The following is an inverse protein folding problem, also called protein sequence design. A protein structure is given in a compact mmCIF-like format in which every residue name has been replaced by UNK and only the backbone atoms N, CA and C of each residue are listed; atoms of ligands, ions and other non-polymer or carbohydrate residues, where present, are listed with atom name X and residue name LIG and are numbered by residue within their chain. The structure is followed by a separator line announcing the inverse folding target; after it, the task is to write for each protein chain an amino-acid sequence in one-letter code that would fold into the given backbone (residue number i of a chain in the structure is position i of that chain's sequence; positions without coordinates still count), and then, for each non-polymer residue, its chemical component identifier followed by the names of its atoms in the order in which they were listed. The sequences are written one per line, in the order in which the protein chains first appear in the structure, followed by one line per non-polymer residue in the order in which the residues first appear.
data_IF_170656170350
#
_entry.id   IF_170656170350
#
_cell.length_a   1.000
_cell.length_b   1.000
_cell.length_c   1.000
_cell.angle_alpha   90.00
_cell.angle_beta   90.00
_cell.angle_gamma   90.00
#
_symmetry.space_group_name_H-M   'P 1'
#
loop_
_entity.id
_entity.type
_entity.pdbx_description
1 polymer ?
#
# COMPACT_ATOMS: atom_id res chain seq x y z
N UNK A 1 -0.55 16.03 -48.22
CA UNK A 1 0.23 16.46 -46.78
C UNK A 1 0.76 15.45 -46.26
N UNK A 2 1.86 15.65 -45.61
CA UNK A 2 2.66 14.15 -45.01
C UNK A 2 1.84 14.44 -43.64
N UNK A 3 1.19 13.17 -42.75
CA UNK A 3 1.05 13.57 -41.40
C UNK A 3 2.34 12.52 -40.85
N UNK A 4 2.85 13.43 -40.78
CA UNK A 4 4.45 13.31 -39.30
C UNK A 4 3.98 13.03 -38.32
N UNK A 5 3.15 11.87 -37.94
CA UNK A 5 3.41 11.02 -36.55
C UNK A 5 4.10 11.60 -35.52
N UNK A 6 4.46 13.14 -35.04
CA UNK A 6 4.84 13.19 -34.27
C UNK A 6 4.81 12.28 -32.61
N UNK A 7 5.65 10.50 -33.06
CA UNK A 7 5.58 10.06 -31.47
C UNK A 7 6.53 11.24 -30.70
N UNK A 8 5.97 12.21 -29.78
CA UNK A 8 5.89 12.25 -28.63
C UNK A 8 6.29 11.22 -27.65
N UNK A 9 7.91 10.73 -27.58
CA UNK A 9 8.19 10.12 -26.97
C UNK A 9 7.87 10.28 -25.17
N UNK A 10 7.35 9.35 -24.64
CA UNK A 10 7.24 9.79 -23.38
C UNK A 10 8.48 8.80 -22.32
N UNK A 11 8.74 9.11 -21.12
CA UNK A 11 9.64 8.68 -20.31
C UNK A 11 8.61 7.56 -19.84
N UNK A 12 10.04 6.41 -19.64
CA UNK A 12 9.57 4.87 -18.95
C UNK A 12 10.26 4.78 -17.83
N UNK A 13 8.95 4.69 -16.82
CA UNK A 13 9.63 4.14 -15.45
C UNK A 13 9.77 3.02 -15.17
N UNK A 14 10.99 2.76 -14.90
CA UNK A 14 11.92 1.30 -14.40
C UNK A 14 11.44 1.18 -13.03
N UNK A 15 11.53 0.02 -13.04
CA UNK A 15 11.14 -0.20 -11.65
C UNK A 15 12.38 -1.75 -10.95
N UNK A 16 13.50 -1.99 -9.73
CA UNK A 16 14.29 -2.49 -9.85
C UNK A 16 13.69 -3.15 -8.49
N UNK A 17 13.78 -4.18 -7.92
CA UNK A 17 13.33 -5.37 -8.19
C UNK A 17 11.80 -5.17 -9.11
N UNK A 18 11.55 -5.72 -10.41
CA UNK A 18 10.22 -5.53 -11.29
C UNK A 18 9.55 -6.31 -10.36
N UNK A 19 8.48 -5.62 -9.56
CA UNK A 19 7.71 -6.57 -8.91
C UNK A 19 6.70 -5.05 -8.08
N UNK A 20 5.74 -5.23 -7.95
CA UNK A 20 4.60 -4.25 -7.38
C UNK A 20 4.81 -4.51 -5.82
N UNK A 21 4.99 -5.76 -5.26
CA UNK A 21 4.44 -5.99 -3.69
C UNK A 21 6.02 -5.98 -3.00
N UNK A 22 6.35 -5.19 -1.97
CA UNK A 22 7.53 -5.57 -1.13
C UNK A 22 6.89 -5.94 0.48
N UNK A 23 7.73 -6.43 0.96
CA UNK A 23 7.66 -6.54 2.50
C UNK A 23 8.42 -5.01 3.04
N UNK A 24 7.98 -4.76 4.24
CA UNK A 24 8.60 -3.94 5.10
C UNK A 24 10.51 -4.16 5.03
N UNK A 25 11.15 -3.37 5.20
CA UNK A 25 12.42 -3.80 5.04
C UNK A 25 13.28 -4.28 3.63
N UNK A 26 12.28 -4.49 2.47
CA UNK A 26 12.77 -4.76 1.45
C UNK A 26 13.40 -3.26 0.95
N UNK A 27 14.51 -3.45 -0.62
CA UNK A 27 14.90 -1.92 -0.98
C UNK A 27 13.90 -1.95 -2.12
N UNK A 28 14.12 -0.63 -2.83
CA UNK A 28 13.46 -0.57 -4.04
C UNK A 28 13.94 0.94 -5.09
N UNK A 29 14.45 0.62 -6.13
CA UNK A 29 15.18 1.30 -6.98
C UNK A 29 13.67 1.97 -8.07
N UNK A 30 13.84 2.77 -8.68
CA UNK A 30 13.13 3.72 -9.37
C UNK A 30 13.72 4.81 -10.28
N UNK A 31 13.58 4.93 -11.49
CA UNK A 31 14.24 5.54 -12.30
C UNK A 31 13.61 5.78 -13.57
N UNK A 32 13.80 7.09 -14.34
CA UNK A 32 13.35 7.53 -15.43
C UNK A 32 13.72 7.65 -17.05
N UNK A 33 14.28 5.99 -17.70
CA UNK A 33 14.21 6.25 -18.73
C UNK A 33 13.85 7.45 -19.92
N UNK A 34 14.77 7.50 -20.52
CA UNK A 34 14.49 8.39 -21.80
C UNK A 34 15.61 8.96 -22.60
N UNK A 35 15.32 8.32 -24.24
CA UNK A 35 16.00 8.64 -25.01
C UNK A 35 16.80 10.56 -25.63
N UNK A 36 16.17 10.97 -24.33
CA UNK A 36 16.33 12.30 -25.52
C UNK A 36 17.05 13.63 -24.78
N UNK A 37 18.13 14.05 -25.12
CA UNK A 37 18.89 15.23 -24.15
C UNK A 37 18.58 16.47 -23.71
N UNK A 38 17.37 16.76 -23.50
CA UNK A 38 16.67 18.39 -23.02
C UNK A 38 16.08 18.14 -22.25
N UNK A 39 14.93 17.03 -21.63
CA UNK A 39 14.56 17.09 -20.62
C UNK A 39 14.46 16.14 -19.08
N UNK A 40 14.46 17.11 -18.35
CA UNK A 40 15.04 16.21 -16.88
C UNK A 40 13.19 15.36 -16.55
N UNK A 41 13.91 13.99 -16.34
CA UNK A 41 12.52 13.30 -16.09
C UNK A 41 12.36 13.10 -14.50
N UNK A 42 11.66 13.72 -13.38
CA UNK A 42 11.65 13.24 -11.93
C UNK A 42 11.10 12.16 -12.01
N UNK A 43 11.62 11.70 -10.69
CA UNK A 43 10.60 10.32 -10.36
C UNK A 43 9.60 10.88 -8.89
N UNK A 44 8.58 10.89 -9.71
CA UNK A 44 7.47 11.85 -8.46
C UNK A 44 6.45 10.36 -7.77
N UNK A 45 5.58 10.50 -6.84
CA UNK A 45 4.72 9.59 -5.95
C UNK A 45 3.71 10.65 -5.20
N UNK A 46 2.86 9.71 -4.72
CA UNK A 46 1.92 9.69 -4.19
C UNK A 46 1.43 8.89 -2.97
N UNK A 47 1.99 9.46 -1.78
CA UNK A 47 1.87 7.84 -0.91
C UNK A 47 1.25 8.82 0.09
N UNK A 48 1.19 7.84 1.51
CA UNK A 48 -0.07 8.32 2.52
C UNK A 48 0.82 9.52 3.21
N UNK A 49 2.44 10.18 3.39
CA UNK A 49 3.05 11.00 3.94
C UNK A 49 3.30 12.03 2.82
N UNK A 50 3.22 11.98 1.48
CA UNK A 50 3.84 12.68 0.11
C UNK A 50 2.80 13.08 -1.05
N UNK A 51 2.16 14.12 -1.10
CA UNK A 51 1.50 14.11 -1.99
C UNK A 51 1.86 14.56 -3.09
N UNK A 52 1.79 14.11 -4.26
CA UNK A 52 2.42 14.73 -6.01
C UNK A 52 4.22 15.60 -5.34
N UNK A 53 5.07 15.01 -4.87
CA UNK A 53 5.99 14.96 -4.43
C UNK A 53 7.00 14.54 -5.58
N UNK A 54 8.27 15.17 -5.88
CA UNK A 54 9.81 14.62 -6.68
C UNK A 54 9.74 13.63 -5.04
N UNK A 55 10.28 12.57 -5.62
CA UNK A 55 11.25 11.76 -4.81
C UNK A 55 12.62 12.25 -4.41
N UNK A 56 13.13 12.86 -3.75
CA UNK A 56 14.60 13.51 -3.57
C UNK A 56 15.13 12.58 -2.55
N UNK A 57 16.81 12.19 -3.17
CA UNK A 57 17.49 12.33 -2.46
C UNK A 57 18.26 13.84 -1.69
N UNK A 58 18.26 13.81 -0.55
CA UNK A 58 18.70 15.47 -0.22
C UNK A 58 19.88 15.64 -0.45
N UNK A 59 21.08 14.49 -0.61
CA UNK A 59 22.48 14.59 -0.79
C UNK A 59 22.79 14.28 -1.87
N UNK A 60 22.08 14.23 -3.25
CA UNK A 60 22.28 13.80 -4.73
C UNK A 60 21.23 14.30 -5.80
N UNK A 61 21.52 15.54 -6.01
CA UNK A 61 20.71 16.66 -6.54
C UNK A 61 20.23 15.82 -7.82
N UNK A 62 19.38 16.49 -8.34
CA UNK A 62 18.26 16.35 -9.58
C UNK A 62 18.68 14.96 -10.50
N UNK A 63 19.23 13.67 -9.79
CA UNK A 63 19.36 12.37 -10.69
C UNK A 63 17.74 11.95 -10.23
N UNK A 64 18.05 11.25 -11.62
CA UNK A 64 16.46 10.90 -12.48
C UNK A 64 16.50 9.49 -11.75
N UNK A 65 17.03 8.75 -10.81
CA UNK A 65 16.63 7.73 -9.93
C UNK A 65 16.91 8.22 -8.50
N UNK A 66 15.62 7.30 -7.93
CA UNK A 66 15.26 6.90 -6.58
C UNK A 66 15.56 5.77 -5.87
N UNK A 67 16.17 5.81 -4.96
CA UNK A 67 16.63 4.39 -3.90
C UNK A 67 15.89 4.67 -2.81
N UNK A 68 15.17 3.88 -2.16
CA UNK A 68 14.85 3.26 -0.56
C UNK A 68 15.60 2.48 -0.06
N UNK A 69 16.19 2.48 0.72
CA UNK A 69 17.23 1.34 1.32
C UNK A 69 16.41 0.22 2.61
N UNK A 70 15.12 0.83 2.58
CA UNK A 70 14.35 0.14 3.52
C UNK A 70 13.22 0.81 3.89
N UNK A 71 11.87 0.17 3.06
CA UNK A 71 10.57 0.22 2.60
C UNK A 71 9.64 0.42 4.07
N UNK A 72 9.27 1.40 4.20
CA UNK A 72 7.71 1.40 4.99
C UNK A 72 6.67 1.21 4.23
N UNK A 73 5.64 1.12 5.30
CA UNK A 73 3.96 1.05 4.50
C UNK A 73 4.21 1.96 4.20
N UNK A 74 4.26 3.67 4.62
CA UNK A 74 3.99 4.89 4.10
C UNK A 74 4.22 4.89 2.80
N UNK A 75 5.74 4.16 2.46
CA UNK A 75 6.00 4.23 0.90
C UNK A 75 4.94 3.48 -0.02
N UNK A 76 4.04 2.85 0.52
CA UNK A 76 3.18 2.13 -0.51
C UNK A 76 2.23 3.71 -0.98
N UNK A 77 2.09 3.35 -2.36
CA UNK A 77 1.05 4.65 -3.19
C UNK A 77 1.76 4.29 -4.24
N UNK A 78 1.50 5.97 -5.10
CA UNK A 78 1.72 5.75 -7.04
C UNK A 78 2.97 6.13 -7.05
N UNK A 79 3.38 6.07 -8.10
CA UNK A 79 4.74 6.29 -8.97
C UNK A 79 4.86 6.46 -10.35
N UNK A 80 5.14 7.54 -11.01
CA UNK A 80 5.79 7.77 -11.75
C UNK A 80 6.49 9.20 -12.51
N UNK A 81 7.15 8.91 -13.52
CA UNK A 81 7.98 9.97 -14.15
C UNK A 81 7.53 11.24 -14.72
N UNK A 82 7.84 12.57 -14.36
CA UNK A 82 7.19 13.41 -14.82
C UNK A 82 8.49 14.37 -15.43
N UNK A 83 7.97 14.86 -16.29
CA UNK A 83 9.19 16.16 -17.41
C UNK A 83 8.96 17.71 -16.52
N UNK A 84 9.87 18.32 -17.00
CA UNK A 84 9.58 19.43 -16.40
C UNK A 84 8.70 20.52 -17.70
N UNK A 85 7.78 19.85 -18.40
CA UNK A 85 6.82 20.28 -19.08
C UNK A 85 5.87 20.29 -18.81
N UNK A 86 5.63 19.36 -17.18
CA UNK A 86 4.25 18.50 -17.09
C UNK A 86 3.96 16.91 -17.32
N UNK A 87 4.85 16.64 -18.65
CA UNK A 87 4.02 15.64 -19.14
C UNK A 87 4.54 14.01 -18.58
N UNK A 88 3.58 12.82 -18.28
CA UNK A 88 3.87 11.94 -17.19
C UNK A 88 4.07 10.45 -18.00
N UNK A 89 4.68 9.82 -17.21
CA UNK A 89 4.76 8.26 -18.26
C UNK A 89 3.40 7.47 -17.65
N UNK A 90 3.62 6.08 -17.70
CA UNK A 90 2.67 5.48 -17.25
C UNK A 90 3.00 5.26 -15.53
N UNK A 91 2.09 5.11 -14.89
CA UNK A 91 2.40 5.25 -12.95
C UNK A 91 1.55 3.94 -12.85
N UNK A 92 2.95 3.30 -11.57
CA UNK A 92 2.64 2.08 -11.05
C UNK A 92 1.76 2.54 -9.46
N UNK A 93 1.75 1.17 -9.29
CA UNK A 93 1.48 1.22 -7.63
C UNK A 93 1.92 0.21 -6.46
N UNK A 94 2.76 0.86 -5.69
CA UNK A 94 3.74 0.37 -5.06
C UNK A 94 3.04 -0.39 -3.64
N UNK A 95 3.03 -1.45 -3.28
CA UNK A 95 2.54 -2.14 -1.85
C UNK A 95 3.02 -2.41 -1.28
N UNK A 96 3.72 -1.80 -0.18
CA UNK A 96 4.87 -2.55 1.11
C UNK A 96 3.77 -2.87 2.16
N UNK A 97 4.04 -3.97 2.85
CA UNK A 97 3.84 -4.57 3.73
C UNK A 97 4.47 -5.21 4.91
N UNK A 98 4.00 -5.25 6.11
CA UNK A 98 4.36 -6.35 7.55
C UNK A 98 3.35 -8.01 7.03
N UNK A 99 2.57 -7.67 6.22
CA UNK A 99 1.81 -9.40 6.30
C UNK A 99 2.66 -10.44 5.99
N UNK A 100 2.34 -11.88 6.01
CA UNK A 100 2.78 -12.74 6.02
C UNK A 100 3.66 -12.93 4.46
N UNK A 101 2.70 -12.69 3.59
CA UNK A 101 2.93 -13.47 1.96
C UNK A 101 2.81 -11.73 1.09
N UNK A 102 3.87 -12.10 0.20
CA UNK A 102 3.53 -11.10 -1.14
C UNK A 102 3.41 -11.97 -2.55
N UNK A 103 2.42 -11.20 -3.44
CA UNK A 103 2.90 -12.22 -4.63
C UNK A 103 3.70 -11.02 -5.66
N UNK A 104 5.28 -11.39 -6.07
CA UNK A 104 6.24 -11.10 -6.76
C UNK A 104 5.12 -11.20 -8.11
N UNK A 105 4.43 -10.21 -8.47
CA UNK A 105 4.18 -9.87 -9.82
C UNK A 105 4.72 -8.84 -10.85
N UNK A 106 5.16 -8.83 -11.79
CA UNK A 106 5.76 -7.67 -12.56
C UNK A 106 4.66 -5.94 -12.07
N UNK A 107 5.84 -4.84 -11.71
CA UNK A 107 5.14 -3.39 -11.72
C UNK A 107 4.99 -2.70 -12.75
N UNK A 108 5.15 -2.93 -13.74
CA UNK A 108 5.14 -2.71 -14.93
C UNK A 108 4.32 -3.45 -16.34
N UNK A 109 3.51 -2.50 -16.82
CA UNK A 109 2.52 -3.62 -17.87
C UNK A 109 3.95 -4.25 -18.81
N UNK A 110 3.15 -6.18 -19.23
CA UNK A 110 4.39 -6.50 -20.07
C UNK A 110 3.50 -6.65 -21.72
N UNK A 111 4.01 -7.34 -22.40
CA UNK A 111 3.85 -6.99 -24.39
C UNK A 111 3.37 -8.49 -24.10
N UNK A 112 2.32 -8.20 -25.21
CA UNK A 112 2.05 -9.65 -25.59
C UNK A 112 2.63 -10.80 -26.53
N UNK A 113 2.94 -11.93 -26.00
CA UNK A 113 3.60 -12.76 -26.06
C UNK A 113 5.45 -12.96 -25.36
N UNK A 114 5.12 -12.52 -24.75
CA UNK A 114 5.95 -12.17 -23.50
C UNK A 114 5.94 -13.46 -22.10
N UNK A 115 6.89 -13.87 -21.78
CA UNK A 115 6.91 -15.25 -20.58
C UNK A 115 7.25 -14.10 -19.40
N UNK A 116 6.09 -14.42 -18.77
CA UNK A 116 5.77 -14.05 -17.15
C UNK A 116 5.99 -14.92 -16.02
N UNK A 117 6.46 -14.92 -14.90
CA UNK A 117 6.56 -15.82 -13.74
C UNK A 117 5.94 -14.65 -12.62
N UNK A 118 4.96 -15.09 -11.90
CA UNK A 118 4.11 -14.74 -10.66
C UNK A 118 5.02 -15.55 -9.52
N UNK A 119 5.63 -14.54 -8.58
CA UNK A 119 5.83 -15.80 -7.37
C UNK A 119 5.31 -15.17 -6.12
N UNK A 120 4.49 -16.31 -5.87
CA UNK A 120 4.23 -16.01 -4.22
C UNK A 120 5.72 -16.32 -2.91
N UNK A 121 5.77 -14.99 -2.54
CA UNK A 121 7.23 -15.53 -1.69
C UNK A 121 6.25 -15.16 -0.20
N UNK A 122 6.77 -16.05 0.58
CA UNK A 122 6.80 -15.76 1.62
C UNK A 122 7.24 -15.41 2.83
N UNK A 123 7.18 -13.98 3.90
CA UNK A 123 8.49 -13.89 4.45
C UNK A 123 9.16 -14.39 5.43
N UNK A 124 8.54 -15.86 6.00
CA UNK A 124 9.36 -16.56 6.91
C UNK A 124 9.91 -18.10 5.90
N UNK A 125 11.35 -17.67 6.17
CA UNK A 125 12.21 -19.04 5.26
C UNK A 125 11.82 -20.80 5.70
N UNK A 126 10.63 -20.94 6.27
CA UNK A 126 10.46 -22.17 6.87
C UNK A 126 8.86 -22.34 6.85
N UNK A 127 8.28 -21.63 6.30
CA UNK A 127 6.84 -21.38 5.35
C UNK A 127 6.67 -22.06 4.08
N UNK A 128 5.59 -22.95 4.05
CA UNK A 128 5.28 -24.20 3.13
C UNK A 128 5.74 -23.28 1.48
N UNK A 129 6.80 -23.76 0.81
CA UNK A 129 6.54 -23.51 -0.72
C UNK A 129 5.39 -23.27 -1.42
N UNK A 130 4.37 -24.51 -0.88
CA UNK A 130 3.27 -24.48 -2.14
C UNK A 130 2.00 -23.20 -2.38
N UNK A 131 1.90 -22.82 -3.07
CA UNK A 131 0.66 -21.94 -3.08
C UNK A 131 0.06 -22.00 -3.90
N UNK A 132 -1.28 -21.57 -3.79
CA UNK A 132 -2.38 -21.14 -4.59
C UNK A 132 -2.58 -20.42 -5.39
N UNK A 133 -2.28 -19.65 -6.39
CA UNK A 133 -2.31 -18.78 -6.88
C UNK A 133 -4.11 -18.51 -7.71
N UNK A 134 -4.81 -16.82 -7.57
CA UNK A 134 -6.30 -17.15 -7.83
C UNK A 134 -6.11 -15.32 -8.64
N UNK A 135 -7.17 -15.88 -9.57
CA UNK A 135 -6.73 -14.25 -10.85
C UNK A 135 -8.55 -14.17 -10.62
N UNK A 136 -8.52 -12.62 -10.76
CA UNK A 136 -10.33 -12.14 -10.52
C UNK A 136 -11.45 -13.10 -9.35
N UNK A 137 -10.82 -13.55 -8.46
CA UNK A 137 -11.17 -14.16 -7.21
C UNK A 137 -11.15 -15.89 -7.83
N UNK A 138 -11.07 -16.19 -8.82
CA UNK A 138 -10.92 -17.95 -9.24
C UNK A 138 -9.29 -18.34 -8.62
N UNK A 139 -9.76 -19.63 -8.58
CA UNK A 139 -8.35 -20.31 -8.53
C UNK A 139 -7.94 -20.90 -9.95
N UNK A 140 -6.76 -20.79 -10.44
CA UNK A 140 -6.06 -20.32 -11.63
C UNK A 140 -5.10 -21.29 -11.49
N UNK A 141 -4.10 -21.28 -10.40
CA UNK A 141 -3.18 -22.72 -10.55
C UNK A 141 -2.65 -22.97 -8.97
N UNK A 142 -2.60 -24.34 -8.40
CA UNK A 142 -2.02 -25.10 -7.55
C UNK A 142 -0.01 -25.23 -7.92
N UNK A 143 0.56 -24.07 -6.72
CA UNK A 143 1.57 -24.84 -7.42
C UNK A 143 2.82 -25.32 -6.26
N UNK A 144 3.78 -26.23 -6.24
CA UNK A 144 4.38 -26.93 -4.87
C UNK A 144 5.44 -25.87 -5.04
N UNK A 145 6.24 -25.12 -5.95
CA UNK A 145 7.48 -24.63 -5.77
C UNK A 145 6.70 -23.01 -5.47
N UNK A 146 5.88 -22.46 -5.64
CA UNK A 146 5.64 -21.18 -5.52
C UNK A 146 5.73 -20.03 -6.50
N UNK A 147 5.74 -20.74 -7.87
CA UNK A 147 5.58 -20.22 -9.10
C UNK A 147 4.96 -20.50 -9.96
N UNK A 148 4.07 -19.38 -11.18
CA UNK A 148 3.16 -19.78 -11.86
C UNK A 148 3.95 -18.71 -12.77
N UNK A 149 4.23 -19.60 -14.14
CA UNK A 149 5.21 -19.06 -15.64
C UNK A 149 3.64 -19.43 -16.42
N UNK A 150 3.60 -18.12 -16.63
CA UNK A 150 2.21 -17.96 -17.94
C UNK A 150 3.25 -17.53 -19.31
N UNK A 151 2.96 -18.34 -19.92
CA UNK A 151 4.40 -18.51 -21.58
C UNK A 151 3.25 -17.73 -22.61
N UNK A 152 3.84 -17.41 -23.34
CA UNK A 152 3.60 -16.20 -24.69
C UNK A 152 2.18 -15.82 -24.45
N UNK A 153 2.39 -14.41 -23.25
CA UNK A 153 0.90 -14.24 -22.34
C UNK A 153 -0.26 -13.24 -23.35
N UNK A 154 -1.14 -13.10 -23.60
CA UNK A 154 -2.17 -13.06 -24.18
C UNK A 154 -3.17 -11.50 -23.29
N UNK A 155 -3.33 -10.84 -23.80
CA UNK A 155 -4.50 -9.98 -22.92
C UNK A 155 -5.27 -10.99 -21.96
N UNK A 156 -6.07 -11.47 -22.58
CA UNK A 156 -6.56 -12.39 -21.56
C UNK A 156 -6.49 -12.76 -19.95
N UNK A 157 -5.23 -12.88 -19.77
CA UNK A 157 -4.28 -12.91 -18.71
C UNK A 157 -4.08 -11.75 -17.90
N UNK A 158 -4.19 -10.64 -18.58
CA UNK A 158 -4.74 -9.39 -17.73
C UNK A 158 -5.67 -9.14 -16.36
N UNK A 159 -5.22 -9.18 -15.50
CA UNK A 159 -6.32 -9.06 -14.56
C UNK A 159 -6.33 -9.01 -13.17
N UNK A 160 -6.74 -9.14 -12.05
CA UNK A 160 -6.28 -8.94 -10.49
C UNK A 160 -5.91 -10.27 -9.96
N UNK A 161 -4.47 -10.33 -9.76
CA UNK A 161 -4.05 -11.78 -8.99
C UNK A 161 -3.57 -11.47 -7.68
N UNK A 162 -3.82 -12.41 -6.91
CA UNK A 162 -3.66 -12.46 -5.28
C UNK A 162 -2.79 -14.26 -5.35
N UNK A 163 -1.67 -14.55 -4.49
CA UNK A 163 -1.75 -15.65 -3.92
C UNK A 163 -1.99 -16.60 -2.68
N UNK A 164 -2.02 -17.32 -2.27
CA UNK A 164 -2.26 -17.73 -0.75
C UNK A 164 -1.05 -18.96 -0.51
N UNK A 165 -0.07 -19.31 0.96
CA UNK A 165 0.56 -20.39 1.16
C UNK A 165 0.12 -20.49 2.08
N UNK A 166 -0.35 -21.92 2.17
CA UNK A 166 -0.74 -23.08 2.80
C UNK A 166 0.11 -22.74 4.68
N UNK A 167 -0.63 -22.26 5.53
CA UNK A 167 0.05 -21.60 6.77
C UNK A 167 0.24 -20.44 6.54
N UNK A 168 0.83 -19.65 6.16
CA UNK A 168 1.69 -18.86 5.75
C UNK A 168 0.16 -17.21 5.59
N UNK A 169 -0.98 -17.73 4.88
CA UNK A 169 -1.98 -16.92 4.37
C UNK A 169 -1.72 -16.23 3.01
N UNK A 170 -2.52 -15.31 2.77
CA UNK A 170 -2.38 -14.34 1.89
C UNK A 170 -1.67 -13.15 1.18
N UNK A 171 -1.47 -12.79 0.02
CA UNK A 171 -0.89 -11.74 -0.17
C UNK A 171 -2.01 -10.72 -0.39
N UNK A 172 -1.49 -9.56 -0.48
CA UNK A 172 -2.43 -8.53 -1.09
C UNK A 172 -2.85 -8.53 -2.61
N UNK A 173 -3.80 -8.22 -3.49
CA UNK A 173 -3.82 -7.83 -4.85
C UNK A 173 -2.60 -7.83 -5.39
N UNK A 174 -2.81 -7.50 -6.48
CA UNK A 174 -2.01 -7.16 -7.69
C UNK A 174 -2.59 -7.01 -8.93
N UNK A 175 -2.62 -5.84 -9.75
CA UNK A 175 -2.79 -5.71 -11.22
C UNK A 175 -2.22 -6.51 -11.87
N UNK A 176 -2.00 -7.31 -12.96
CA UNK A 176 -1.48 -7.23 -14.24
C UNK A 176 -1.90 -6.85 -15.33
N UNK A 177 -0.55 -5.77 -15.74
CA UNK A 177 -1.89 -5.42 -17.49
C UNK A 177 -0.99 -5.98 -18.47
N UNK A 178 -1.49 -6.22 -19.27
CA UNK A 178 -0.92 -6.75 -21.07
C UNK A 178 -0.99 -5.80 -22.08
N UNK A 179 0.19 -5.14 -22.58
CA UNK A 179 -0.10 -4.46 -23.26
C UNK A 179 -0.79 -5.15 -25.09
N UNK A 180 -1.09 -4.68 -26.14
CA UNK A 180 -0.70 -5.55 -27.27
C UNK A 180 -0.27 -5.57 -27.82
N UNK A 181 0.57 -6.48 -28.57
CA UNK A 181 1.56 -6.75 -29.97
C UNK A 181 1.24 -5.02 -30.97
N UNK A 182 2.11 -4.16 -30.38
CA UNK A 182 2.45 -2.66 -30.88
C UNK A 182 1.84 -1.85 -30.63
N UNK A 183 1.70 -1.90 -29.20
CA UNK A 183 0.95 -0.70 -28.19
C UNK A 183 2.41 -0.25 -27.70
N UNK A 184 3.23 0.74 -27.98
CA UNK A 184 4.11 0.94 -27.62
C UNK A 184 4.22 2.54 -26.40
N UNK A 185 4.24 2.80 -25.24
CA UNK A 185 3.98 2.93 -24.36
C UNK A 185 3.50 4.51 -24.21
N UNK A 186 3.33 5.19 -25.40
CA UNK A 186 3.57 6.57 -26.22
C UNK A 186 1.64 7.01 -25.94
N UNK A 187 1.08 6.27 -25.73
CA UNK A 187 -0.64 6.55 -25.79
C UNK A 187 -0.97 6.11 -24.89
N UNK A 188 -1.34 6.76 -23.31
CA UNK A 188 -2.18 6.59 -22.31
C UNK A 188 -2.81 8.18 -22.36
N UNK A 189 -4.21 8.70 -22.34
CA UNK A 189 -4.44 9.36 -21.87
C UNK A 189 -4.46 10.41 -20.81
N UNK A 190 -3.83 11.12 -20.54
CA UNK A 190 -3.93 12.11 -19.28
C UNK A 190 -4.89 12.69 -19.33
N UNK A 191 -5.41 13.13 -18.13
CA UNK A 191 -7.22 13.70 -17.87
C UNK A 191 -6.60 15.35 -18.36
N UNK A 192 -7.50 15.72 -19.49
CA UNK A 192 -8.11 16.46 -19.89
C UNK A 192 -7.57 18.28 -19.44
N UNK A 193 -6.53 18.88 -20.18
CA UNK A 193 -6.22 20.53 -20.36
C UNK A 193 -7.05 20.59 -21.39
N UNK A 194 -7.56 22.02 -21.43
CA UNK A 194 -8.57 22.65 -22.73
C UNK A 194 -7.82 23.08 -23.50
N UNK A 195 -8.38 23.02 -24.37
CA UNK A 195 -7.75 23.70 -26.01
C UNK A 195 -9.34 23.99 -27.07
N UNK A 196 -9.66 24.99 -27.25
CA UNK A 196 -11.03 25.29 -28.29
C UNK A 196 -9.68 25.02 -29.37
N UNK A 197 -9.99 24.68 -30.98
CA UNK A 197 -11.02 25.05 -31.82
C UNK A 197 -11.51 23.96 -33.17
N UNK A 198 -12.51 23.98 -33.28
CA UNK A 198 -13.22 23.14 -34.65
C UNK A 198 -12.31 22.95 -35.96
N UNK A 199 -12.53 21.77 -36.14
CA UNK A 199 -13.62 21.55 -36.96
C UNK A 199 -14.10 19.49 -37.21
N UNK A 200 -15.65 19.69 -37.82
CA UNK A 200 -15.91 18.65 -38.71
C UNK A 200 -15.70 17.53 -38.73
N UNK A 201 -16.72 16.17 -38.13
CA UNK A 201 -16.82 15.14 -38.73
C UNK A 201 -18.87 14.84 -37.66
N UNK A 202 -19.38 13.64 -38.61
CA UNK A 202 -20.69 13.71 -38.59
C UNK A 202 -21.00 12.61 -37.58
N UNK A 203 -21.80 13.01 -36.62
CA UNK A 203 -22.91 11.82 -36.28
C UNK A 203 -22.60 10.38 -35.76
N UNK A 204 -22.39 9.84 -34.50
CA UNK A 204 -22.99 9.17 -34.14
C UNK A 204 -23.55 9.11 -32.60
N UNK A 205 -25.02 9.35 -32.58
CA UNK A 205 -25.75 9.63 -32.21
C UNK A 205 -26.37 8.15 -30.73
N UNK A 206 -25.96 7.99 -29.34
CA UNK A 206 -26.65 7.34 -28.53
C UNK A 206 -27.16 8.11 -27.46
N UNK A 207 -28.58 7.59 -27.20
CA UNK A 207 -28.85 8.06 -26.27
C UNK A 207 -28.84 7.80 -24.60
N UNK A 208 -28.17 8.72 -24.46
CA UNK A 208 -28.09 8.89 -22.71
C UNK A 208 -29.59 8.96 -22.16
N UNK A 209 -29.55 8.04 -21.05
CA UNK A 209 -30.53 8.27 -20.19
C UNK A 209 -30.65 9.49 -19.54
N UNK A 210 -31.94 10.31 -20.10
CA UNK A 210 -31.47 12.09 -19.20
C UNK A 210 -32.24 11.71 -17.98
N UNK A 211 -31.39 11.74 -16.88
CA UNK A 211 -31.19 11.82 -15.19
C UNK A 211 -32.17 13.22 -15.10
N UNK A 212 -33.05 13.17 -14.67
CA UNK A 212 -34.12 13.77 -14.69
C UNK A 212 -33.85 14.56 -13.21
N UNK A 213 -33.51 16.40 -13.42
CA UNK A 213 -33.37 17.18 -12.44
C UNK A 213 -34.46 16.46 -11.28
N UNK A 214 -33.66 16.71 -9.62
CA UNK A 214 -34.50 16.05 -8.36
C UNK A 214 -35.88 16.97 -8.13
N UNK A 215 -36.79 16.07 -8.18
CA UNK A 215 -38.34 16.72 -8.21
C UNK A 215 -37.89 18.06 -6.52
N UNK A 216 -38.64 19.22 -7.36
CA UNK A 216 -38.39 20.12 -6.06
C UNK A 216 -39.55 20.38 -4.90
N UNK A 217 -40.08 18.75 -4.86
CA UNK A 217 -40.82 18.58 -3.57
C UNK A 217 -39.83 17.75 -2.82
N UNK A 218 -38.52 17.27 -3.24
CA UNK A 218 -37.79 16.73 -2.50
C UNK A 218 -36.68 17.72 -1.87
N UNK A 219 -36.20 18.34 -2.10
CA UNK A 219 -35.57 19.82 -2.10
C UNK A 219 -36.82 20.72 -0.63
N UNK A 220 -37.81 20.79 -0.93
CA UNK A 220 -38.73 21.17 0.01
C UNK A 220 -38.89 20.39 1.52
N UNK A 221 -38.50 18.84 1.01
CA UNK A 221 -38.77 18.19 2.50
C UNK A 221 -37.25 17.85 3.29
N UNK A 222 -36.30 17.89 2.61
CA UNK A 222 -34.99 17.50 2.90
C UNK A 222 -34.35 18.82 3.30
N UNK A 223 -34.39 19.80 2.78
CA UNK A 223 -34.29 21.16 3.79
C UNK A 223 -34.32 21.32 4.85
N UNK A 224 -35.58 21.09 5.24
CA UNK A 224 -36.10 21.68 6.81
C UNK A 224 -35.49 20.29 7.52
N UNK A 225 -34.99 18.98 7.30
CA UNK A 225 -34.55 17.59 7.68
C UNK A 225 -33.34 17.67 7.93
N UNK A 226 -32.55 18.66 7.22
CA UNK A 226 -30.90 18.70 7.29
C UNK A 226 -31.20 19.77 8.38
N UNK A 227 -32.04 21.09 8.28
CA UNK A 227 -31.52 22.06 8.59
C UNK A 227 -32.10 21.74 10.80
N UNK A 228 -32.98 20.84 10.61
CA UNK A 228 -33.20 20.25 12.42
C UNK A 228 -32.48 19.17 12.43
N UNK A 229 -32.03 18.53 11.50
CA UNK A 229 -30.64 17.57 12.21
C UNK A 229 -29.32 18.47 13.01
N UNK A 230 -29.16 19.97 12.13
CA UNK A 230 -28.25 20.43 12.42
C UNK A 230 -27.94 21.57 13.52
N UNK A 231 -29.60 22.17 13.83
CA UNK A 231 -29.98 22.55 14.87
C UNK A 231 -29.76 21.48 16.46
N UNK A 232 -30.24 20.22 16.20
CA UNK A 232 -30.21 18.85 16.83
C UNK A 232 -28.70 19.01 17.63
N UNK A 233 -27.77 19.16 16.32
CA UNK A 233 -26.13 18.79 16.49
C UNK A 233 -25.76 20.29 17.19
N UNK A 234 -26.16 21.22 17.12
CA UNK A 234 -25.93 22.43 17.40
C UNK A 234 -26.28 22.68 19.34
N UNK A 235 -27.61 21.92 19.19
CA UNK A 235 -27.76 21.84 20.77
C UNK A 235 -27.49 20.72 21.57
N UNK A 236 -27.20 19.66 20.86
CA UNK A 236 -25.84 19.29 21.25
C UNK A 236 -24.55 19.54 21.81
N UNK A 237 -23.63 20.46 20.89
CA UNK A 237 -22.51 20.95 21.08
C UNK A 237 -22.85 22.07 21.67
N UNK A 238 -23.73 22.74 21.92
CA UNK A 238 -24.07 23.68 23.16
C UNK A 238 -24.09 23.08 24.75
N UNK A 239 -24.88 21.85 24.65
CA UNK A 239 -25.07 20.95 25.85
C UNK A 239 -23.82 20.43 26.81
N UNK A 240 -23.15 20.11 25.83
CA UNK A 240 -21.58 19.13 25.98
C UNK A 240 -20.54 20.47 26.22
N UNK A 241 -20.94 22.02 25.53
CA UNK A 241 -20.16 22.93 26.34
C UNK A 241 -20.62 23.84 27.84
N UNK A 242 -21.87 23.33 27.78
CA UNK A 242 -22.27 23.84 29.30
C UNK A 242 -21.93 22.66 30.24
N UNK A 243 -22.02 21.66 30.00
CA UNK A 243 -21.28 20.29 30.65
C UNK A 243 -19.83 20.82 30.92
N UNK A 244 -19.14 21.29 30.29
CA UNK A 244 -17.85 21.60 30.64
C UNK A 244 -17.45 23.07 31.10
N UNK A 245 -18.65 23.58 31.14
CA UNK A 245 -18.30 25.06 32.25
C UNK A 245 -18.74 24.99 33.50
N UNK A 246 -18.44 23.61 34.45
CA UNK A 246 -19.18 23.19 35.53
C UNK A 246 -17.99 21.74 36.27
N UNK A 247 -16.86 21.97 36.03
CA UNK A 247 -15.51 20.98 36.17
C UNK A 247 -14.85 21.96 36.60
N UNK A 248 -14.12 22.38 37.87
CA UNK A 248 -13.03 23.12 38.65
C UNK A 248 -11.74 22.42 38.20
N UNK A 249 -11.18 23.17 38.48
CA UNK A 249 -9.59 22.81 38.20
C UNK A 249 -8.31 21.89 39.21
N UNK A 250 -8.66 20.56 38.82
CA UNK A 250 -7.90 19.78 39.25
C UNK A 250 -6.28 19.09 39.05
N UNK A 251 -5.56 18.92 39.68
CA UNK A 251 -4.00 19.29 39.30
C UNK A 251 -3.03 18.35 39.22
N UNK A 252 -2.17 18.61 37.70
CA UNK A 252 -1.15 17.59 37.28
C UNK A 252 -0.65 16.52 38.73
N UNK A 253 -0.63 15.13 38.08
CA UNK A 253 -0.44 14.14 38.68
C UNK A 253 1.17 13.98 39.15
N UNK A 254 2.08 13.54 40.11
CA UNK A 254 2.94 13.19 41.21
C UNK A 254 4.58 13.63 40.64
N UNK A 255 4.94 14.04 41.34
CA UNK A 255 6.63 13.74 41.61
C UNK A 255 6.68 12.47 42.73
N UNK A 256 6.99 11.12 42.69
CA UNK A 256 7.57 10.16 43.57
C UNK A 256 8.15 10.14 44.77
N UNK A 257 8.04 11.21 45.49
CA UNK A 257 9.88 10.77 46.31
C UNK A 257 9.73 9.96 47.35
N UNK A 258 10.02 8.57 47.20
CA UNK A 258 10.25 7.76 48.28
C UNK A 258 10.40 7.90 49.31
N UNK A 259 10.10 8.84 50.27
CA UNK A 259 10.94 8.59 51.86
C UNK A 259 11.27 7.56 52.59
N UNK A 260 12.46 6.93 52.94
CA UNK A 260 12.47 5.80 53.75
C UNK A 260 11.66 6.19 55.08
N UNK A 261 11.03 5.49 55.62
CA UNK A 261 10.89 5.85 57.35
C UNK A 261 11.62 4.24 57.56
N UNK A 262 11.44 4.54 58.59
CA UNK A 262 12.33 3.37 59.54
C UNK A 262 11.83 3.59 60.69
N UNK A 263 11.02 1.92 61.63
CA UNK A 263 10.20 1.86 62.90
C UNK A 263 10.98 0.38 62.92
N UNK A 264 12.13 -0.47 63.90
CA UNK A 264 12.02 -1.44 64.32
C UNK A 264 10.77 -2.84 64.70
N UNK A 265 10.55 -3.39 64.28
CA UNK A 265 9.69 -4.59 65.03
C UNK A 265 9.94 -5.22 66.02
N UNK A 266 9.49 -5.66 67.22
CA UNK A 266 10.07 -6.78 68.09
C UNK A 266 9.32 -7.91 68.55
N UNK A 267 10.77 -8.52 68.83
CA UNK A 267 10.34 -10.10 69.14
C UNK A 267 9.19 -10.37 69.80
N UNK A 268 7.97 -11.13 69.67
CA UNK A 268 8.36 -12.86 70.72
C UNK A 268 7.54 -13.92 70.27
N UNK A 269 8.07 -15.15 70.02
CA UNK A 269 7.80 -16.25 70.14
C UNK A 269 6.52 -17.02 70.65
N UNK A 270 5.64 -18.02 70.23
CA UNK A 270 5.87 -19.04 70.63
C UNK A 270 5.30 -20.34 69.82
N UNK A 271 5.42 -21.70 69.57
CA UNK A 271 4.67 -22.80 69.19
C UNK A 271 4.12 -22.83 67.94
N UNK A 272 4.29 -23.70 67.37
CA UNK A 272 3.96 -25.07 67.68
C UNK A 272 4.51 -26.52 66.32
N UNK A 273 5.13 -27.79 67.16
CA UNK A 273 4.91 -28.40 66.71
C UNK A 273 4.82 -28.67 64.87
N UNK A 274 5.74 -29.89 64.14
CA UNK A 274 6.44 -30.89 64.32
C UNK A 274 7.15 -31.81 63.25
N UNK A 275 7.89 -32.79 63.02
CA UNK A 275 8.55 -34.17 62.53
C UNK A 275 8.10 -34.30 60.89
N UNK A 276 8.42 -34.66 59.96
CA UNK A 276 9.26 -35.64 59.88
C UNK A 276 10.42 -36.16 58.87
N UNK A 277 10.92 -36.93 58.79
CA UNK A 277 12.59 -37.89 57.80
C UNK A 277 11.88 -38.00 56.68
N UNK A 278 13.00 -37.76 55.79
CA UNK A 278 13.61 -39.26 55.16
C UNK A 278 14.61 -39.34 54.21
N UNK A 279 15.57 -40.55 54.51
CA UNK A 279 16.98 -40.22 53.62
C UNK A 279 17.29 -41.42 53.40
N UNK A 280 18.10 -41.26 52.26
CA UNK A 280 18.66 -42.69 51.33
C UNK A 280 19.57 -42.32 51.04
N UNK A 281 20.82 -43.71 51.26
CA UNK A 281 21.93 -43.57 50.91
C UNK A 281 22.85 -45.04 50.48
N UNK A 282 23.24 -45.30 49.68
CA UNK A 282 24.27 -46.63 48.93
C UNK A 282 24.51 -45.95 47.81
N UNK A 283 26.42 -45.85 47.39
CA UNK A 283 27.35 -47.18 47.11
C UNK A 283 27.07 -47.36 45.83
N UNK A 284 28.16 -47.05 45.39
CA UNK A 284 29.45 -47.43 45.69
C UNK A 284 30.09 -49.29 45.76
N UNK A 285 30.74 -49.54 44.85
CA UNK A 285 32.37 -48.94 44.22
C UNK A 285 32.32 -49.69 42.79
N UNK A 286 33.34 -49.57 41.56
CA UNK A 286 34.99 -49.42 42.03
C UNK A 286 35.61 -49.38 40.81
N UNK A 287 36.84 -49.23 40.61
CA UNK A 287 37.80 -48.88 39.18
C UNK A 287 38.47 -50.37 38.95
N UNK A 288 38.79 -49.74 37.83
CA UNK A 288 39.63 -50.63 37.33
C UNK A 288 40.69 -50.05 36.25
#
# INVERSE_FOLDING_TARGET
MELTTFCTVVATLQVSPNRSQFFQYDNLFLSCDWPGNSSRWTVMRNTSQHTNQACSNHNRGDEPSYYIAALYESDSGVYWCQSAAGERSHAINITVTRGPVILESPALPVAEGSNVTLRCRAKTPSASTQADFFKDGALVKRSHDGNMTIRSISRAEGGVYKCNTSGAGHSAQSQLTVLARGEDSARYPGTHASGEQEASADVCLCEAERSDPPDPRFIRLLLPVVVLALLLVALLLLCTRRNHTDVDEDVPYTDVIFKQEVQPDRIKELDTEATNYSTVKTGGTDRK
#
